data_IF_035551170213
#
_entry.id   IF_035551170213
#
_cell.length_a   1.000
_cell.length_b   1.000
_cell.length_c   1.000
_cell.angle_alpha   90.00
_cell.angle_beta   90.00
_cell.angle_gamma   90.00
#
_symmetry.space_group_name_H-M   'P 1'
#
loop_
_entity.id
_entity.type
_entity.pdbx_description
1 polymer ?
#
# COMPACT_ATOMS: atom_id res chain seq x y z
N UNK A 1 -11.94 8.44 7.36
CA UNK A 1 -10.49 9.24 7.41
C UNK A 1 -9.84 8.51 6.00
N UNK A 2 -9.23 9.80 5.23
CA UNK A 2 -8.60 8.95 4.04
C UNK A 2 -6.81 9.25 3.91
N UNK A 3 -6.21 8.77 4.31
CA UNK A 3 -4.79 8.80 4.14
C UNK A 3 -3.75 8.40 3.10
N UNK A 4 -3.09 9.33 2.67
CA UNK A 4 -1.86 9.57 1.14
C UNK A 4 -0.91 9.24 1.68
N UNK A 5 0.17 8.49 1.72
CA UNK A 5 1.50 8.46 2.06
C UNK A 5 2.45 9.33 1.04
N UNK A 6 1.98 9.93 0.19
CA UNK A 6 2.86 10.33 -0.42
C UNK A 6 3.63 9.13 -1.18
N UNK A 7 5.03 10.28 -1.79
CA UNK A 7 6.50 8.87 -2.12
C UNK A 7 7.40 8.93 -0.74
N UNK A 8 7.51 7.97 -0.30
CA UNK A 8 8.16 7.37 1.02
C UNK A 8 8.65 5.81 0.50
N UNK A 9 10.05 5.70 1.27
CA UNK A 9 10.22 4.70 2.03
C UNK A 9 9.51 3.98 3.36
N UNK A 10 9.44 2.89 3.30
CA UNK A 10 8.63 2.17 4.40
C UNK A 10 9.78 3.06 5.96
N UNK A 11 8.30 3.61 7.14
CA UNK A 11 8.77 3.78 8.17
C UNK A 11 7.24 3.73 9.09
N UNK A 12 7.90 3.09 10.60
CA UNK A 12 6.88 2.68 11.23
C UNK A 12 5.83 4.05 11.60
N UNK A 13 6.39 5.17 11.52
CA UNK A 13 5.43 6.09 11.98
C UNK A 13 4.37 5.87 11.05
N UNK A 14 3.74 5.30 10.15
CA UNK A 14 3.19 5.47 8.97
C UNK A 14 2.05 4.68 9.50
N UNK A 15 2.33 3.41 10.79
CA UNK A 15 1.44 3.20 11.44
C UNK A 15 0.13 3.22 12.08
N UNK A 16 0.87 4.48 12.82
CA UNK A 16 -0.38 4.83 13.88
C UNK A 16 -0.83 6.35 13.15
N UNK A 17 0.26 6.90 11.99
CA UNK A 17 -0.29 7.82 11.56
C UNK A 17 -2.13 7.61 10.99
N UNK A 18 -1.59 6.33 10.29
CA UNK A 18 -2.83 5.51 9.01
C UNK A 18 -4.05 4.97 9.95
N UNK A 19 -3.79 4.75 11.23
CA UNK A 19 -4.84 4.19 12.21
C UNK A 19 -6.65 4.70 11.73
N UNK A 20 -6.78 2.82 11.82
CA UNK A 20 -8.20 2.77 11.29
C UNK A 20 -8.73 3.93 10.49
N UNK A 21 -8.06 3.97 9.16
CA UNK A 21 -8.28 5.07 8.08
C UNK A 21 -9.34 4.28 7.71
N UNK A 22 -10.63 4.48 6.75
CA UNK A 22 -11.44 3.94 5.95
C UNK A 22 -10.63 3.86 4.69
N UNK A 23 -9.82 4.16 4.14
CA UNK A 23 -8.62 4.50 3.30
C UNK A 23 -7.61 4.55 2.70
N UNK A 24 -6.39 3.88 2.87
CA UNK A 24 -5.09 4.22 2.77
C UNK A 24 -4.41 4.18 1.22
N UNK A 25 -4.00 5.34 0.92
CA UNK A 25 -3.54 5.42 -0.22
C UNK A 25 -1.99 5.10 -0.05
N UNK A 26 -1.14 4.36 -1.07
CA UNK A 26 -0.08 4.04 -0.61
C UNK A 26 1.04 4.04 -1.89
N UNK A 27 2.05 4.64 -1.79
CA UNK A 27 3.14 4.30 -2.77
C UNK A 27 3.50 3.20 -2.93
N UNK A 28 3.64 2.52 -3.96
CA UNK A 28 3.82 0.75 -4.32
C UNK A 28 4.50 0.46 -5.56
N UNK A 29 5.72 1.16 -5.81
CA UNK A 29 6.62 1.16 -6.40
C UNK A 29 7.82 -0.39 -6.61
N UNK A 30 7.63 -0.79 -5.80
CA UNK A 30 8.16 -2.50 -5.80
C UNK A 30 7.80 -3.10 -5.76
N UNK A 31 8.48 -4.35 -5.66
CA UNK A 31 7.90 -6.20 -5.72
C UNK A 31 8.56 -6.04 -4.20
N UNK A 32 7.91 -7.57 -3.62
CA UNK A 32 8.26 -7.77 -1.99
C UNK A 32 9.73 -8.02 -2.05
N UNK A 33 10.23 -8.27 -3.04
CA UNK A 33 12.17 -8.48 -2.68
C UNK A 33 12.61 -7.28 -2.73
N UNK A 34 12.15 -5.95 -3.15
CA UNK A 34 12.78 -4.89 -2.00
C UNK A 34 12.25 -4.31 -1.08
N UNK A 35 11.59 -5.32 -0.60
CA UNK A 35 11.25 -5.17 0.96
C UNK A 35 12.56 -5.09 2.66
N UNK A 36 12.82 -3.95 2.61
CA UNK A 36 13.90 -3.25 4.17
C UNK A 36 14.76 -3.16 2.61
N UNK A 37 14.75 -3.12 1.96
CA UNK A 37 16.15 -2.21 0.22
C UNK A 37 16.09 -1.12 0.30
N UNK A 38 14.81 -0.90 -0.10
CA UNK A 38 14.33 0.60 -0.62
C UNK A 38 14.88 1.97 0.27
N UNK A 39 14.89 2.80 0.01
CA UNK A 39 15.51 4.14 0.88
C UNK A 39 14.40 5.33 -0.21
N UNK A 40 13.59 5.08 -1.21
CA UNK A 40 12.39 5.91 -1.78
C UNK A 40 11.23 5.68 -1.71
N UNK A 41 11.10 4.35 -2.30
CA UNK A 41 9.42 4.02 -2.49
C UNK A 41 9.70 2.79 -1.35
N UNK A 42 8.28 2.04 -1.25
CA UNK A 42 7.96 0.63 -0.78
C UNK A 42 7.57 0.08 -1.29
N UNK A 43 7.78 -1.06 -0.95
CA UNK A 43 7.50 -2.42 -1.28
C UNK A 43 5.91 -3.14 -1.21
N UNK A 44 4.88 -4.44 -2.01
CA UNK A 44 4.28 -4.26 -2.12
C UNK A 44 3.75 -4.87 -0.77
N UNK A 45 4.39 -5.63 0.34
CA UNK A 45 4.36 -5.97 1.38
C UNK A 45 4.23 -5.21 2.59
N UNK A 46 4.98 -4.35 2.04
CA UNK A 46 5.00 -3.17 3.38
C UNK A 46 3.96 -1.90 2.93
N UNK A 47 3.78 -1.78 2.22
CA UNK A 47 2.35 -1.36 2.31
C UNK A 47 1.15 -2.22 2.58
N UNK A 48 1.51 -3.37 2.96
CA UNK A 48 0.37 -4.39 3.09
C UNK A 48 0.48 -4.18 4.65
N UNK A 49 1.51 -4.45 5.27
CA UNK A 49 1.80 -4.23 6.65
C UNK A 49 1.76 -2.78 7.08
N UNK A 50 1.86 -2.05 6.99
CA UNK A 50 0.93 -1.06 7.41
C UNK A 50 -0.46 -0.88 7.34
N UNK A 51 -1.13 -1.19 6.59
CA UNK A 51 -2.58 -1.73 6.25
C UNK A 51 -3.42 -2.37 7.43
N UNK A 52 -2.31 -3.47 7.67
CA UNK A 52 -2.73 -4.23 8.62
C UNK A 52 -2.63 -3.83 10.04
N UNK A 53 -1.39 -3.36 10.32
CA UNK A 53 -0.93 -2.86 11.68
C UNK A 53 -1.77 -1.37 12.04
N UNK A 54 -2.15 -0.85 10.83
CA UNK A 54 -3.06 0.37 11.34
C UNK A 54 -4.83 -0.26 11.90
N UNK A 55 -4.88 -1.09 10.77
CA UNK A 55 -6.85 -1.71 10.96
C UNK A 55 -7.31 -0.90 10.16
N UNK A 56 -6.42 -0.42 8.61
CA UNK A 56 -7.56 0.11 7.81
C UNK A 56 -8.40 -0.62 7.25
N UNK A 57 -9.47 -0.14 6.17
CA UNK A 57 -10.52 -0.82 5.78
C UNK A 57 -10.01 -1.34 4.58
N UNK A 58 -9.48 -0.43 4.03
CA UNK A 58 -9.61 -0.63 2.78
C UNK A 58 -7.88 -0.27 2.12
N UNK A 59 -7.02 -1.03 1.36
CA UNK A 59 -5.88 -0.64 1.03
C UNK A 59 -5.86 0.07 -0.79
N UNK A 60 -5.09 0.99 -1.11
CA UNK A 60 -5.03 1.35 -2.19
C UNK A 60 -3.59 1.32 -2.76
N UNK A 61 -3.02 0.30 -3.48
CA UNK A 61 -1.79 0.20 -4.19
C UNK A 61 -2.03 1.00 -5.38
N UNK A 62 -0.70 2.66 -4.89
CA UNK A 62 -0.88 3.64 -5.91
C UNK A 62 0.85 3.89 -6.33
N UNK A 63 1.42 4.56 -6.81
CA UNK A 63 2.75 4.93 -7.64
C UNK A 63 3.13 3.72 -8.32
N UNK A 64 2.63 3.14 -9.02
CA UNK A 64 2.44 1.61 -9.65
C UNK A 64 4.21 1.62 -9.88
N UNK A 65 4.20 0.22 -10.31
CA UNK A 65 5.88 0.21 -10.88
C UNK A 65 5.47 0.04 -12.42
N UNK A 66 6.49 0.53 -13.41
CA UNK A 66 6.52 0.57 -14.41
C UNK A 66 6.68 -0.58 -15.37
N UNK A 67 7.07 -1.73 -14.92
CA UNK A 67 7.07 -3.06 -15.28
C UNK A 67 7.03 -4.26 -14.03
N UNK A 68 6.49 -5.15 -14.92
CA UNK A 68 6.14 -6.34 -13.97
C UNK A 68 4.78 -6.96 -13.75
N UNK A 69 4.21 -7.72 -13.13
CA UNK A 69 3.03 -8.04 -12.80
C UNK A 69 1.97 -7.03 -12.23
N UNK A 70 1.18 -6.55 -11.98
CA UNK A 70 0.29 -5.95 -10.45
C UNK A 70 -0.71 -6.43 -10.28
N UNK A 71 -0.79 -7.62 -10.90
CA UNK A 71 -1.60 -8.61 -10.02
C UNK A 71 -0.85 -9.66 -8.89
N UNK A 72 0.31 -9.68 -9.40
CA UNK A 72 1.45 -10.29 -8.19
C UNK A 72 1.86 -9.35 -7.27
N UNK A 73 1.95 -7.99 -7.18
CA UNK A 73 1.67 -6.66 -6.31
C UNK A 73 0.67 -6.73 -5.61
N UNK A 74 -0.17 -6.60 -5.97
CA UNK A 74 -2.07 -7.11 -5.59
C UNK A 74 -1.69 -8.11 -4.13
N UNK A 75 -1.27 -9.29 -4.82
CA UNK A 75 -1.10 -10.39 -3.99
C UNK A 75 -0.21 -10.33 -3.25
N UNK A 76 0.93 -9.81 -3.11
CA UNK A 76 1.76 -9.75 -2.37
C UNK A 76 1.17 -8.94 -1.21
N UNK A 77 0.57 -7.74 -1.47
CA UNK A 77 0.21 -6.81 -0.05
C UNK A 77 -1.32 -7.80 0.23
N UNK A 78 -1.46 -8.44 -0.73
CA UNK A 78 -3.05 -9.14 0.26
C UNK A 78 -2.10 -10.54 1.35
N UNK A 79 -1.60 -11.20 0.70
CA UNK A 79 -0.36 -12.07 1.52
C UNK A 79 -0.12 -11.37 3.05
N UNK A 80 -0.44 -10.10 3.38
CA UNK A 80 0.44 -9.62 4.59
C UNK A 80 -0.99 -9.07 5.09
N UNK A 81 -1.72 -8.19 4.27
CA UNK A 81 -3.49 -7.50 4.71
C UNK A 81 -4.49 -8.34 4.53
N UNK A 82 -5.33 -8.13 5.29
CA UNK A 82 -6.54 -9.36 5.44
C UNK A 82 -7.84 -8.47 4.81
N UNK A 83 -7.90 -7.03 4.57
CA UNK A 83 -8.34 -6.21 4.26
C UNK A 83 -8.84 -5.94 2.65
N UNK A 84 -9.68 -5.21 2.40
CA UNK A 84 -9.61 -5.05 0.91
C UNK A 84 -8.27 -4.48 -0.20
N UNK A 85 -7.93 -4.91 -0.24
CA UNK A 85 -6.69 -4.24 -1.25
C UNK A 85 -7.10 -3.75 -3.08
N UNK A 86 -6.59 -3.25 -3.50
CA UNK A 86 -7.25 -2.72 -4.95
C UNK A 86 -5.58 -2.06 -5.39
N UNK A 87 -6.11 -2.19 -6.70
CA UNK A 87 -4.76 -1.32 -7.70
C UNK A 87 -5.53 -0.07 -8.22
N UNK A 88 -4.70 1.37 -7.75
CA UNK A 88 -5.17 2.38 -8.71
C UNK A 88 -5.19 2.29 -10.31
N UNK A 89 -6.14 2.81 -11.09
CA UNK A 89 -5.93 2.96 -12.63
C UNK A 89 -6.88 4.23 -12.62
N UNK A 90 -6.83 4.85 -13.79
CA UNK A 90 -7.23 5.95 -14.16
C UNK A 90 -9.16 5.72 -14.21
N UNK A 91 -9.14 6.88 -13.92
CA UNK A 91 -11.22 7.17 -13.88
C UNK A 91 -11.71 5.86 -12.11
N UNK A 92 -10.70 5.23 -11.64
CA UNK A 92 -11.36 4.49 -10.53
C UNK A 92 -12.35 5.39 -9.63
N UNK A 93 -13.02 4.94 -8.54
CA UNK A 93 -14.08 5.81 -7.88
C UNK A 93 -14.17 4.96 -6.76
N UNK A 94 -13.74 5.20 -5.59
CA UNK A 94 -14.05 4.70 -4.04
C UNK A 94 -14.98 5.12 -3.33
N UNK A 95 -15.94 4.44 -3.23
CA UNK A 95 -16.73 5.23 -1.71
C UNK A 95 -16.52 4.61 -0.33
N UNK A 96 -16.05 5.74 0.84
CA UNK A 96 -16.01 5.78 1.92
C UNK A 96 -17.21 5.01 2.68
#
# INVERSE_FOLDING_TARGET
>A
MLVYTADSAFQESFIPFSKEADLLITDTNFYQDMAGKSKVHMASVEAGQIAQEAGVKKLLLSHLPQKGSLEQLQKEAESVFSGETKLAEKGLKIHL
#
